data_IF_689891680325
#
_entry.id   IF_689891680325
#
_cell.length_a   1.000
_cell.length_b   1.000
_cell.length_c   1.000
_cell.angle_alpha   90.00
_cell.angle_beta   90.00
_cell.angle_gamma   90.00
#
_symmetry.space_group_name_H-M   'P 1'
#
loop_
_entity.id
_entity.type
_entity.pdbx_description
1 polymer ?
#
# COMPACT_ATOMS: atom_id res chain seq x y z
N UNK A 1 28.36 14.62 7.08
CA UNK A 1 29.10 14.39 5.85
C UNK A 1 28.75 12.95 5.25
N UNK A 2 29.30 12.13 6.08
CA UNK A 2 29.16 10.69 5.62
C UNK A 2 27.78 10.41 5.68
N UNK A 3 27.26 10.52 6.70
CA UNK A 3 25.67 10.24 7.18
C UNK A 3 24.60 10.57 6.56
N UNK A 4 24.88 12.04 5.63
CA UNK A 4 23.73 12.61 4.59
C UNK A 4 24.02 11.81 3.30
N UNK A 5 25.34 11.53 2.99
CA UNK A 5 25.64 10.44 1.93
C UNK A 5 25.25 9.10 1.76
N UNK A 6 25.11 8.37 3.07
CA UNK A 6 24.00 7.46 3.16
C UNK A 6 22.55 7.17 2.79
N UNK A 7 22.14 8.34 3.59
CA UNK A 7 20.24 8.82 3.28
C UNK A 7 20.13 9.05 1.99
N UNK A 8 21.25 9.95 1.33
CA UNK A 8 20.53 10.30 -0.57
C UNK A 8 20.97 8.93 -0.90
N UNK A 9 21.96 7.95 -0.88
CA UNK A 9 21.93 6.62 -1.69
C UNK A 9 20.19 5.69 -1.10
N UNK A 10 20.12 5.28 0.12
CA UNK A 10 18.90 4.89 0.36
C UNK A 10 17.97 5.27 -0.54
N UNK A 11 17.74 6.86 -0.37
CA UNK A 11 16.53 7.67 -0.99
C UNK A 11 16.56 7.39 -2.40
N UNK A 12 17.90 7.37 -3.15
CA UNK A 12 17.90 7.59 -4.68
C UNK A 12 17.41 5.84 -5.02
N UNK A 13 17.56 4.79 -4.40
CA UNK A 13 17.48 3.44 -4.51
C UNK A 13 16.06 3.37 -4.60
N UNK A 14 15.42 3.78 -3.42
CA UNK A 14 13.84 3.60 -3.72
C UNK A 14 13.22 4.72 -4.80
N UNK A 15 13.83 5.57 -4.88
CA UNK A 15 13.00 5.88 -6.33
C UNK A 15 13.56 5.36 -7.52
N UNK A 16 14.31 4.39 -7.61
CA UNK A 16 14.34 3.88 -8.96
C UNK A 16 13.78 2.29 -8.56
N UNK A 17 13.25 2.35 -7.43
CA UNK A 17 12.88 0.84 -7.13
C UNK A 17 11.22 1.00 -7.49
N UNK A 18 10.80 2.30 -7.43
CA UNK A 18 9.54 2.52 -7.14
C UNK A 18 9.14 3.19 -8.97
N UNK A 19 9.91 3.52 -9.38
CA UNK A 19 9.88 3.38 -11.15
C UNK A 19 10.04 2.53 -11.58
N UNK A 20 11.06 1.08 -11.39
CA UNK A 20 11.15 0.10 -11.32
C UNK A 20 9.37 -0.61 -12.00
N UNK A 21 8.59 -0.63 -9.91
CA UNK A 21 7.32 -0.85 -9.71
C UNK A 21 6.20 -0.24 -10.65
N UNK A 22 6.77 0.85 -10.95
CA UNK A 22 5.57 1.38 -11.92
C UNK A 22 5.88 1.32 -13.34
N UNK A 23 7.70 1.22 -14.27
CA UNK A 23 6.96 0.31 -15.33
C UNK A 23 6.94 -1.24 -15.19
N UNK A 24 6.94 -1.90 -14.57
CA UNK A 24 6.41 -3.16 -14.86
C UNK A 24 5.25 -3.47 -14.72
N UNK A 25 4.19 -2.20 -13.57
CA UNK A 25 2.78 -2.31 -13.83
C UNK A 25 2.30 -1.80 -15.54
N UNK A 26 2.47 -0.76 -16.00
CA UNK A 26 2.75 0.57 -17.39
C UNK A 26 2.84 -1.00 -18.61
N UNK A 27 4.04 -1.82 -18.37
CA UNK A 27 4.60 -2.88 -19.16
C UNK A 27 3.58 -3.99 -19.75
N UNK A 28 2.60 -4.18 -18.12
CA UNK A 28 1.73 -5.47 -18.24
C UNK A 28 0.69 -4.59 -18.82
N UNK A 29 0.17 -3.49 -18.32
CA UNK A 29 -1.10 -2.57 -18.55
C UNK A 29 -1.17 -2.22 -20.87
N UNK A 30 0.07 -2.14 -20.88
CA UNK A 30 0.60 -1.74 -22.44
C UNK A 30 0.27 -3.03 -22.84
N UNK A 31 0.46 -4.55 -22.79
CA UNK A 31 0.89 -5.40 -23.41
C UNK A 31 -0.25 -6.39 -24.23
N UNK A 32 -0.26 -6.51 -25.23
CA UNK A 32 -1.00 -6.77 -26.38
C UNK A 32 -1.98 -7.91 -25.43
N UNK A 33 -1.26 -9.03 -24.89
CA UNK A 33 -1.57 -10.26 -23.40
C UNK A 33 -1.58 -10.27 -22.59
N UNK A 34 -2.40 -9.89 -20.96
CA UNK A 34 -1.56 -9.63 -19.60
C UNK A 34 -1.06 -10.96 -19.28
N UNK A 35 -0.32 -10.06 -18.54
CA UNK A 35 0.83 -11.01 -17.86
C UNK A 35 0.00 -12.03 -16.77
N UNK A 36 0.64 -13.01 -17.04
CA UNK A 36 0.04 -13.98 -15.88
C UNK A 36 0.46 -13.54 -14.70
N UNK A 37 -0.32 -13.81 -13.50
CA UNK A 37 -0.50 -13.41 -12.25
C UNK A 37 0.99 -14.04 -11.58
N UNK A 38 1.17 -15.25 -12.39
CA UNK A 38 2.89 -15.43 -11.66
C UNK A 38 4.20 -14.47 -12.11
N UNK A 39 3.88 -14.03 -13.41
CA UNK A 39 4.96 -13.08 -14.13
C UNK A 39 4.83 -12.16 -13.10
N UNK A 40 3.74 -11.47 -12.95
CA UNK A 40 3.41 -10.20 -12.06
C UNK A 40 4.11 -10.61 -10.65
N UNK A 41 3.48 -11.55 -10.24
CA UNK A 41 3.82 -11.60 -8.80
C UNK A 41 5.69 -12.14 -8.29
N UNK A 42 5.61 -12.48 -9.24
CA UNK A 42 7.43 -12.92 -9.68
C UNK A 42 8.59 -11.16 -9.42
N UNK A 43 7.88 -10.34 -10.07
CA UNK A 43 8.38 -9.09 -10.40
C UNK A 43 8.49 -8.85 -8.88
N UNK A 44 6.77 -8.65 -8.51
CA UNK A 44 6.55 -7.74 -7.05
C UNK A 44 7.60 -8.08 -6.15
N UNK A 45 7.66 -10.01 -6.16
CA UNK A 45 8.38 -10.36 -5.10
C UNK A 45 9.90 -10.04 -5.26
N UNK A 46 10.61 -9.79 -6.41
CA UNK A 46 12.30 -9.59 -7.36
C UNK A 46 12.26 -8.15 -6.23
N UNK A 47 11.42 -7.16 -6.66
CA UNK A 47 11.69 -5.72 -5.96
C UNK A 47 11.53 -5.60 -4.59
N UNK A 48 9.87 -6.07 -4.17
CA UNK A 48 10.22 -6.43 -2.62
C UNK A 48 11.95 -6.78 -1.79
N UNK A 49 12.12 -8.29 -2.64
CA UNK A 49 13.51 -8.32 -1.78
C UNK A 49 14.59 -7.26 -2.35
N UNK A 50 14.70 -6.34 -3.58
CA UNK A 50 15.86 -5.43 -3.40
C UNK A 50 14.99 -4.38 -2.33
N UNK A 51 13.90 -4.19 -2.36
CA UNK A 51 13.34 -3.46 -1.37
C UNK A 51 13.86 -3.47 0.09
N UNK A 52 13.60 -4.73 0.53
CA UNK A 52 14.37 -5.06 1.91
C UNK A 52 15.44 -5.04 1.90
N UNK A 53 16.35 -5.89 1.41
CA UNK A 53 17.75 -5.58 0.93
C UNK A 53 17.93 -4.15 1.15
N UNK A 54 17.64 -3.26 0.52
CA UNK A 54 18.18 -1.83 0.46
C UNK A 54 17.62 -1.61 2.06
N UNK A 55 16.47 -2.09 2.89
CA UNK A 55 16.08 -1.09 3.80
C UNK A 55 17.03 -1.52 4.75
N UNK A 56 17.33 -3.06 5.09
CA UNK A 56 18.66 -3.78 6.32
C UNK A 56 19.49 -3.45 5.90
N UNK A 57 20.38 -2.60 4.92
CA UNK A 57 21.54 -2.23 4.64
C UNK A 57 21.61 -0.63 5.44
N UNK A 58 20.19 0.45 5.30
CA UNK A 58 20.63 1.35 6.14
C UNK A 58 19.59 1.32 6.97
N UNK A 59 18.90 0.75 7.92
CA UNK A 59 18.13 0.78 9.17
C UNK A 59 17.98 -0.36 9.82
N UNK A 60 18.06 -0.55 11.08
CA UNK A 60 17.89 -1.82 12.00
C UNK A 60 16.89 -2.46 11.55
N UNK A 61 16.62 -3.68 12.10
CA UNK A 61 15.71 -4.70 11.91
C UNK A 61 14.86 -4.45 13.45
N UNK A 62 14.57 -3.22 13.73
CA UNK A 62 13.80 -2.86 14.89
C UNK A 62 12.01 -2.24 14.53
N UNK A 63 11.28 -2.87 15.42
CA UNK A 63 9.58 -2.01 14.69
C UNK A 63 9.34 -1.65 16.38
N UNK A 64 8.40 -0.50 16.18
CA UNK A 64 8.02 -0.14 17.51
C UNK A 64 6.34 0.07 17.83
N UNK A 65 6.20 -0.59 18.56
CA UNK A 65 5.06 -0.93 19.38
C UNK A 65 4.18 0.23 20.41
N UNK A 66 3.87 1.15 20.24
CA UNK A 66 3.71 1.88 21.08
C UNK A 66 5.44 3.23 21.59
N UNK A 67 5.14 3.09 22.47
CA UNK A 67 6.51 3.21 22.97
C UNK A 67 7.66 2.15 23.35
N UNK A 68 7.78 1.16 23.26
CA UNK A 68 8.31 -0.06 23.24
C UNK A 68 8.98 -0.70 22.18
N UNK A 69 10.26 -0.81 21.75
CA UNK A 69 11.20 -1.15 20.80
C UNK A 69 12.12 -2.51 21.01
N UNK A 70 10.91 -3.43 19.72
CA UNK A 70 11.58 -4.86 19.34
C UNK A 70 12.83 -4.95 18.49
N UNK A 71 13.76 -5.42 19.10
CA UNK A 71 14.75 -6.00 18.02
C UNK A 71 14.03 -7.53 17.64
N UNK A 72 14.14 -6.75 16.20
CA UNK A 72 13.74 -8.53 15.56
C UNK A 72 14.98 -9.00 14.99
N UNK A 73 15.14 -10.85 14.35
CA UNK A 73 16.43 -11.36 14.11
C UNK A 73 16.23 -10.67 12.57
N UNK A 74 17.43 -10.88 11.84
CA UNK A 74 17.36 -9.83 10.83
C UNK A 74 16.61 -10.85 9.84
N UNK A 75 16.87 -12.05 9.72
CA UNK A 75 16.43 -12.82 8.85
C UNK A 75 14.16 -13.13 8.78
N UNK A 76 13.80 -12.80 9.77
CA UNK A 76 12.56 -12.49 10.62
C UNK A 76 12.06 -11.60 10.16
N UNK A 77 12.68 -10.25 10.53
CA UNK A 77 12.24 -8.69 9.83
C UNK A 77 12.16 -8.93 8.22
N UNK A 78 13.21 -9.28 7.48
CA UNK A 78 13.24 -9.34 5.93
C UNK A 78 11.88 -10.23 5.48
N UNK A 79 11.54 -11.41 5.90
CA UNK A 79 10.09 -12.48 5.51
C UNK A 79 9.17 -11.55 6.19
N UNK A 80 9.08 -10.84 7.36
CA UNK A 80 7.70 -10.21 7.16
C UNK A 80 7.70 -8.78 6.77
N UNK A 81 8.90 -7.92 6.46
CA UNK A 81 8.77 -7.18 5.36
C UNK A 81 9.07 -7.07 3.87
N UNK A 82 9.07 -8.41 3.57
CA UNK A 82 8.67 -8.87 2.19
C UNK A 82 7.12 -9.02 2.40
N UNK A 83 6.37 -10.14 2.64
CA UNK A 83 4.81 -9.92 3.12
C UNK A 83 4.24 -8.81 3.19
N UNK A 84 4.91 -7.38 3.90
CA UNK A 84 4.03 -5.99 3.66
C UNK A 84 4.58 -5.36 2.48
N UNK A 85 5.56 -5.59 2.09
CA UNK A 85 5.36 -5.17 0.78
C UNK A 85 4.61 -5.90 -0.71
N UNK A 86 4.83 -7.08 -0.51
CA UNK A 86 3.84 -7.68 -1.10
C UNK A 86 2.18 -7.83 -1.77
N UNK A 87 1.90 -7.85 -0.27
CA UNK A 87 0.56 -7.58 0.38
C UNK A 87 0.08 -5.90 -0.20
N UNK A 88 1.15 -4.82 0.41
CA UNK A 88 0.67 -3.53 -0.03
C UNK A 88 0.78 -3.52 -1.42
N UNK A 89 1.34 -4.04 -2.31
CA UNK A 89 1.54 -3.88 -3.62
C UNK A 89 -0.27 -4.24 -4.06
N UNK A 90 -0.55 -5.42 -4.08
CA UNK A 90 -1.15 -6.41 -4.47
C UNK A 90 -2.91 -5.88 -4.09
N UNK A 91 -2.51 -5.52 -2.68
CA UNK A 91 -3.73 -5.08 -2.51
C UNK A 91 -4.51 -3.35 -2.61
N UNK A 92 -3.34 -2.85 -3.09
CA UNK A 92 -3.70 -1.62 -3.30
C UNK A 92 -3.90 -1.92 -5.04
N UNK A 93 -3.22 -2.42 -6.00
CA UNK A 93 -4.12 -2.69 -6.93
C UNK A 93 -5.59 -3.83 -7.12
N UNK A 94 -5.37 -4.34 -6.47
CA UNK A 94 -6.50 -5.32 -6.41
C UNK A 94 -8.30 -4.20 -6.03
N UNK A 95 -7.73 -3.06 -5.39
CA UNK A 95 -8.72 -1.95 -4.55
C UNK A 95 -8.64 -0.80 -6.12
N UNK A 96 -8.21 -1.00 -6.75
CA UNK A 96 -8.27 0.17 -7.92
C UNK A 96 -9.12 -0.65 -9.33
N UNK A 97 -10.80 -0.59 -8.54
CA UNK A 97 -11.90 -1.20 -9.18
C UNK A 97 -12.94 -0.13 -9.58
N UNK A 98 -12.91 0.83 -8.95
CA UNK A 98 -13.68 2.15 -9.19
C UNK A 98 -13.43 3.32 -8.88
N UNK A 99 -13.64 4.28 -9.99
CA UNK A 99 -13.22 5.34 -9.82
C UNK A 99 -12.88 6.37 -9.22
N UNK A 100 -12.19 6.70 -8.42
CA UNK A 100 -11.86 7.51 -7.40
C UNK A 100 -11.28 7.01 -6.31
N UNK A 101 -11.51 5.42 -6.00
CA UNK A 101 -11.73 4.39 -4.98
C UNK A 101 -9.83 4.55 -4.22
N UNK A 102 -9.42 3.63 -5.32
CA UNK A 102 -7.87 3.90 -4.99
C UNK A 102 -6.99 4.52 -4.49
N UNK A 103 -6.71 5.88 -5.49
CA UNK A 103 -6.32 7.36 -5.51
C UNK A 103 -6.78 7.76 -3.91
N UNK A 104 -8.11 8.11 -4.22
CA UNK A 104 -8.67 8.48 -2.40
C UNK A 104 -8.26 7.86 -1.07
N UNK A 105 -8.49 6.83 -1.13
CA UNK A 105 -7.91 5.57 -0.31
C UNK A 105 -6.01 5.57 -0.27
N UNK A 106 -5.03 6.01 -0.69
CA UNK A 106 -4.15 5.69 -1.58
C UNK A 106 -3.46 7.14 -0.33
N UNK A 107 -4.12 8.53 -0.84
CA UNK A 107 -4.05 9.62 -0.39
C UNK A 107 -4.11 10.14 1.20
N UNK A 108 -5.34 9.24 1.89
CA UNK A 108 -5.80 9.08 3.06
C UNK A 108 -4.63 8.66 3.89
N UNK A 109 -4.20 7.40 3.61
CA UNK A 109 -3.28 6.51 4.28
C UNK A 109 -1.97 7.28 4.01
N UNK A 110 -1.35 7.69 2.93
CA UNK A 110 -0.12 8.27 2.52
C UNK A 110 -0.23 9.76 3.77
N UNK A 111 -1.32 10.14 3.56
CA UNK A 111 -1.20 11.39 4.12
C UNK A 111 -1.11 11.39 5.76
N UNK A 112 -1.44 10.36 6.12
CA UNK A 112 -1.88 9.79 7.73
C UNK A 112 -0.62 9.50 8.49
N UNK A 113 0.54 8.60 7.33
CA UNK A 113 2.16 8.83 7.66
C UNK A 113 2.37 9.66 7.49
N UNK A 114 2.42 10.59 7.05
CA UNK A 114 3.43 11.73 7.00
C UNK A 114 2.86 12.69 8.46
N UNK A 115 1.81 12.66 8.27
CA UNK A 115 1.16 13.61 9.91
C UNK A 115 1.37 12.77 11.20
N UNK A 116 1.54 11.32 11.24
CA UNK A 116 1.50 10.77 12.40
C UNK A 116 3.01 10.67 12.95
N UNK A 117 4.07 10.69 11.61
CA UNK A 117 5.64 10.03 12.11
C UNK A 117 6.44 10.94 11.28
N UNK A 118 6.34 12.00 11.46
CA UNK A 118 6.94 13.19 10.58
C UNK A 118 8.48 13.37 11.22
N UNK A 119 9.02 12.83 12.13
CA UNK A 119 10.15 12.91 12.88
C UNK A 119 11.08 11.26 12.57
N UNK A 120 10.28 10.57 11.98
CA UNK A 120 10.51 8.90 11.65
C UNK A 120 11.25 9.16 10.16
N UNK A 121 10.07 9.43 9.54
CA UNK A 121 10.25 10.05 8.17
C UNK A 121 11.27 10.92 7.60
N UNK A 122 11.50 11.73 7.93
CA UNK A 122 12.46 12.99 7.71
C UNK A 122 12.08 13.35 6.45
N UNK A 123 13.11 13.14 5.35
CA UNK A 123 12.30 13.54 4.41
C UNK A 123 11.80 13.09 3.32
N UNK A 124 11.47 11.90 3.86
CA UNK A 124 10.54 10.51 3.13
C UNK A 124 8.94 11.26 3.54
N UNK A 125 8.67 12.45 4.32
CA UNK A 125 7.65 13.04 4.65
C UNK A 125 7.54 14.31 3.38
N UNK A 126 8.18 14.91 2.61
CA UNK A 126 8.04 15.66 1.06
C UNK A 126 7.41 14.90 -0.02
N UNK A 127 8.53 13.51 0.35
CA UNK A 127 7.99 12.75 -1.13
C UNK A 127 6.44 12.41 -0.80
N UNK A 128 6.24 12.12 0.59
CA UNK A 128 4.60 11.72 1.00
C UNK A 128 3.64 12.82 0.08
N UNK A 129 4.24 13.90 0.65
CA UNK A 129 3.50 15.70 0.50
C UNK A 129 3.06 15.30 -1.14
N UNK A 130 4.46 15.26 -1.76
CA UNK A 130 4.08 14.86 -3.45
C UNK A 130 2.97 14.60 -4.09
N UNK A 131 3.36 13.26 -2.75
CA UNK A 131 2.70 12.11 -3.52
C UNK A 131 1.19 12.14 -3.99
N UNK A 132 0.58 13.01 -2.13
CA UNK A 132 -0.89 13.42 -2.20
C UNK A 132 -0.92 14.66 -2.64
N UNK A 133 -0.17 15.53 -3.28
CA UNK A 133 -0.39 16.45 -3.92
C UNK A 133 -0.81 16.13 -5.56
N UNK A 134 -0.30 15.39 -6.22
CA UNK A 134 -0.89 14.47 -7.55
C UNK A 134 -1.56 13.91 -7.42
N UNK A 135 -2.00 12.93 -6.28
CA UNK A 135 -3.09 12.11 -6.15
C UNK A 135 -4.08 12.96 -6.16
N UNK A 136 -4.31 14.11 -5.19
CA UNK A 136 -5.44 15.19 -5.84
C UNK A 136 -5.45 15.68 -6.80
N UNK A 137 -4.12 15.66 -7.62
CA UNK A 137 -4.93 16.51 -8.75
C UNK A 137 -5.07 15.52 -9.56
N UNK A 138 -4.62 13.92 -9.45
CA UNK A 138 -5.10 13.47 -10.27
C UNK A 138 -6.53 12.95 -9.96
N UNK A 139 -7.08 12.45 -9.12
CA UNK A 139 -8.80 12.71 -8.56
C UNK A 139 -9.30 13.84 -9.10
N UNK A 140 -9.54 14.63 -9.67
CA UNK A 140 -9.82 15.77 -10.29
C UNK A 140 -10.21 15.39 -11.98
N UNK A 141 -9.38 14.25 -12.20
CA UNK A 141 -9.43 13.17 -13.66
C UNK A 141 -10.22 12.16 -13.51
N UNK A 142 -9.84 11.43 -12.46
CA UNK A 142 -10.26 9.99 -12.21
C UNK A 142 -11.82 9.71 -11.58
N UNK A 143 -12.30 11.43 -10.70
CA UNK A 143 -13.39 11.06 -10.20
C UNK A 143 -14.40 10.62 -11.19
N UNK A 144 -15.79 10.34 -10.60
CA UNK A 144 -16.75 9.50 -11.88
C UNK A 144 -17.63 10.82 -12.62
N UNK A 145 -17.77 11.25 -13.90
CA UNK A 145 -17.10 10.41 -14.90
C UNK A 145 -15.45 10.33 -14.99
N UNK A 146 -14.83 9.25 -14.69
CA UNK A 146 -13.37 9.01 -15.16
C UNK A 146 -12.83 9.01 -16.62
N UNK A 147 -12.42 10.04 -16.90
CA UNK A 147 -11.39 10.49 -18.02
C UNK A 147 -10.08 10.43 -17.88
N UNK A 148 -8.96 9.83 -16.92
CA UNK A 148 -8.05 9.22 -16.94
C UNK A 148 -7.86 7.53 -15.71
N UNK A 149 -7.46 6.98 -16.10
CA UNK A 149 -7.39 5.52 -15.19
C UNK A 149 -5.85 5.88 -14.64
N UNK A 150 -5.85 4.77 -13.59
CA UNK A 150 -5.02 4.17 -12.86
C UNK A 150 -3.70 3.54 -13.31
N UNK A 151 -4.45 1.98 -13.58
CA UNK A 151 -4.03 1.10 -13.71
C UNK A 151 -2.69 -0.08 -12.74
N UNK A 152 -2.51 -0.64 -13.53
CA UNK A 152 -1.62 -1.46 -12.47
C UNK A 152 -0.08 -0.52 -12.53
N UNK A 153 0.31 0.50 -13.00
CA UNK A 153 1.01 1.19 -13.12
C UNK A 153 1.04 2.26 -11.92
N UNK A 154 0.40 2.96 -11.53
CA UNK A 154 -0.23 3.94 -10.40
C UNK A 154 -0.03 3.04 -9.50
N UNK A 155 -1.39 1.99 -9.31
CA UNK A 155 -1.74 1.53 -8.09
C UNK A 155 -0.49 0.52 -7.69
N UNK A 156 0.13 -0.41 -8.28
CA UNK A 156 0.90 -1.12 -7.76
C UNK A 156 2.43 -0.01 -7.27
N UNK A 157 2.65 1.24 -7.88
CA UNK A 157 3.38 1.87 -7.31
C UNK A 157 2.81 2.59 -6.10
N UNK A 158 1.42 3.14 -5.55
CA UNK A 158 1.30 3.39 -4.51
C UNK A 158 1.44 2.31 -3.20
N UNK A 159 1.06 1.24 -3.68
CA UNK A 159 1.14 0.01 -2.62
C UNK A 159 2.43 -0.02 -1.97
N UNK A 160 3.30 -0.17 -2.76
CA UNK A 160 4.96 0.07 -3.26
C UNK A 160 5.56 1.15 -2.16
N UNK A 161 4.98 2.46 -2.65
CA UNK A 161 5.00 3.38 -1.82
C UNK A 161 4.61 3.48 -0.32
N UNK A 162 3.54 3.08 -0.06
CA UNK A 162 3.21 3.02 1.55
C UNK A 162 3.87 1.75 2.39
N UNK A 163 4.05 0.67 1.64
CA UNK A 163 5.07 0.16 2.58
C UNK A 163 6.72 0.43 2.89
N UNK A 164 7.02 1.29 1.77
CA UNK A 164 8.53 1.95 2.55
C UNK A 164 7.70 2.80 3.37
N UNK A 165 6.63 3.93 3.28
CA UNK A 165 6.60 4.53 4.29
C UNK A 165 6.54 3.93 6.00
N UNK A 166 5.35 2.68 5.62
CA UNK A 166 5.53 1.88 6.82
C UNK A 166 6.10 1.62 7.45
N UNK A 167 7.57 0.86 6.78
CA UNK A 167 9.07 0.66 7.35
C UNK A 167 9.78 1.86 8.13
N UNK A 168 10.08 2.86 6.92
CA UNK A 168 10.71 4.11 7.23
C UNK A 168 10.08 4.72 8.48
N UNK A 169 8.59 4.67 8.89
CA UNK A 169 8.39 5.13 10.45
C UNK A 169 8.33 4.38 11.41
N UNK A 170 9.28 2.82 11.02
CA UNK A 170 9.62 2.28 12.51
C UNK A 170 8.48 1.63 13.15
N UNK A 171 7.27 1.72 12.72
CA UNK A 171 6.25 0.94 13.15
C UNK A 171 4.75 0.84 11.92
N UNK A 172 5.61 -0.54 11.55
CA UNK A 172 5.38 -0.96 10.20
C UNK A 172 3.65 -1.75 10.51
N UNK A 173 3.79 -2.54 11.61
CA UNK A 173 2.74 -2.88 12.33
C UNK A 173 1.10 -1.79 12.12
N UNK A 174 1.59 -0.67 12.38
CA UNK A 174 0.33 0.31 11.89
C UNK A 174 -0.32 0.28 10.48
N UNK A 175 0.06 -0.09 10.08
CA UNK A 175 0.09 -0.24 8.45
C UNK A 175 -1.19 -1.01 8.20
N UNK A 176 -2.05 -1.77 9.25
CA UNK A 176 -2.72 -3.02 8.99
C UNK A 176 -3.94 -1.99 9.18
N UNK A 177 -3.72 -0.99 10.42
CA UNK A 177 -4.91 -0.19 11.01
C UNK A 177 -5.19 1.10 9.95
N UNK A 178 -3.72 1.88 9.20
CA UNK A 178 -3.90 3.18 8.54
C UNK A 178 -4.54 2.66 7.20
N UNK A 179 -4.05 1.36 6.86
CA UNK A 179 -4.41 0.85 5.36
C UNK A 179 -5.69 -0.37 5.79
N UNK A 180 -6.25 -0.15 6.62
CA UNK A 180 -7.76 -1.16 6.76
C UNK A 180 -8.86 -1.52 6.12
N UNK A 181 -9.45 -0.33 5.50
CA UNK A 181 -10.06 -0.50 4.07
C UNK A 181 -9.84 -0.97 3.03
N UNK A 182 -8.38 -0.50 2.39
CA UNK A 182 -7.56 -0.82 1.32
C UNK A 182 -7.41 -2.48 1.33
N UNK A 183 -6.88 -2.76 2.55
CA UNK A 183 -6.63 -4.69 3.33
C UNK A 183 -7.96 -5.28 3.02
N UNK A 184 -8.76 -4.36 3.36
CA UNK A 184 -10.24 -5.30 3.62
C UNK A 184 -11.21 -5.13 2.33
N UNK A 185 -10.74 -4.50 1.69
CA UNK A 185 -10.95 -4.11 -0.13
C UNK A 185 -10.48 -4.85 -1.07
N UNK A 186 -9.35 -4.98 -1.06
CA UNK A 186 -8.89 -5.76 -2.18
C UNK A 186 -7.75 -7.24 -1.83
N UNK A 187 -7.44 -6.73 -0.54
CA UNK A 187 -6.82 -8.33 0.51
C UNK A 187 -7.64 -9.48 0.82
N UNK A 188 -9.33 -9.22 0.82
CA UNK A 188 -10.07 -10.62 1.13
C UNK A 188 -10.35 -11.21 -0.49
N UNK A 189 -9.98 -10.63 -1.15
CA UNK A 189 -9.96 -11.33 -2.44
C UNK A 189 -8.77 -11.83 -2.58
N UNK A 190 -7.58 -11.44 -2.37
CA UNK A 190 -6.34 -12.44 -2.32
C UNK A 190 -6.33 -13.26 -1.14
N UNK A 191 -6.57 -13.42 -0.30
CA UNK A 191 -7.12 -14.53 1.11
C UNK A 191 -8.10 -15.62 0.41
N UNK A 192 -9.14 -15.30 -0.60
CA UNK A 192 -9.90 -16.13 -0.98
C UNK A 192 -9.17 -16.91 -1.77
N UNK A 193 -8.55 -15.94 -3.04
CA UNK A 193 -7.82 -16.74 -3.75
C UNK A 193 -6.72 -17.45 -3.39
N UNK A 194 -5.78 -17.45 -2.46
CA UNK A 194 -4.66 -18.54 -1.64
C UNK A 194 -5.29 -19.88 -1.41
N UNK A 195 -6.52 -19.47 -0.15
CA UNK A 195 -7.14 -20.46 0.37
C UNK A 195 -7.75 -21.35 -0.83
N UNK A 196 -8.60 -20.87 -1.54
CA UNK A 196 -8.87 -21.97 -2.77
C UNK A 196 -7.94 -22.53 -3.71
N UNK A 197 -6.83 -22.16 -4.07
CA UNK A 197 -5.77 -22.34 -4.80
C UNK A 197 -5.11 -23.36 -4.42
N UNK A 198 -4.45 -23.36 -3.05
CA UNK A 198 -3.59 -23.95 -2.24
C UNK A 198 -4.05 -24.94 -1.24
N UNK A 199 -5.24 -24.44 -0.44
CA UNK A 199 -5.45 -25.52 0.79
C UNK A 199 -7.01 -26.27 0.03
N UNK A 200 -7.76 -25.78 -0.86
CA UNK A 200 -9.06 -26.34 -1.74
C UNK A 200 -9.97 -25.69 0.12
N UNK A 201 -10.17 -24.50 0.31
CA UNK A 201 -10.84 -24.08 1.13
C UNK A 201 -11.69 -22.76 0.28
N UNK A 202 -13.02 -23.25 0.60
CA UNK A 202 -13.90 -22.63 -0.01
C UNK A 202 -14.41 -21.64 1.62
N UNK A 203 -14.21 -20.05 1.37
CA UNK A 203 -14.49 -19.54 2.18
C UNK A 203 -15.01 -18.62 1.63
N UNK A 204 -16.17 -16.87 2.01
CA UNK A 204 -16.27 -16.20 1.87
C UNK A 204 -17.67 -16.51 0.35
N UNK A 205 -18.13 -17.44 0.47
CA UNK A 205 -19.06 -18.32 -0.77
C UNK A 205 -19.85 -16.93 -1.17
N UNK A 206 -20.85 -16.28 -0.51
CA UNK A 206 -22.03 -15.23 -0.34
C UNK A 206 -21.15 -13.93 -0.73
N UNK A 207 -19.57 -13.58 -0.41
CA UNK A 207 -19.17 -12.66 -0.65
C UNK A 207 -18.38 -12.12 -1.74
N UNK A 208 -19.11 -11.52 -2.76
CA UNK A 208 -18.26 -11.07 -4.12
C UNK A 208 -16.85 -10.26 -3.65
N UNK A 209 -15.66 -10.04 -4.48
CA UNK A 209 -14.37 -10.11 -3.59
C UNK A 209 -14.17 -8.82 -5.24
N UNK A 210 -12.95 -8.30 -5.49
CA UNK A 210 -13.10 -7.21 -4.02
C UNK A 210 -14.18 -6.51 -3.64
N UNK A 211 -14.07 -6.20 -2.10
CA UNK A 211 -15.37 -5.81 -1.36
C UNK A 211 -16.15 -4.90 -2.05
N UNK A 212 -15.47 -3.85 -2.73
CA UNK A 212 -16.28 -2.49 -3.66
C UNK A 212 -17.38 -3.42 -4.55
N UNK A 213 -16.71 -4.32 -5.30
CA UNK A 213 -17.79 -4.80 -6.57
C UNK A 213 -19.00 -6.15 -5.48
N UNK A 214 -18.88 -6.47 -4.04
CA UNK A 214 -19.55 -6.61 -3.27
C UNK A 214 -21.07 -5.68 -3.10
N UNK A 215 -20.61 -4.47 -2.12
CA UNK A 215 -21.47 -3.41 -1.77
C UNK A 215 -22.57 -3.27 -3.68
N UNK A 216 -21.64 -2.92 -4.25
CA UNK A 216 -22.36 -2.15 -5.87
C UNK A 216 -23.49 -3.66 -6.37
N UNK A 217 -22.90 -4.58 -6.25
CA UNK A 217 -24.04 -5.62 -7.25
C UNK A 217 -25.04 -5.90 -5.56
N UNK A 218 -24.53 -6.17 -4.74
CA UNK A 218 -25.28 -6.71 -3.77
C UNK A 218 -26.45 -5.53 -3.04
N UNK A 219 -26.00 -4.68 -2.89
CA UNK A 219 -26.47 -3.69 -1.75
C UNK A 219 -26.41 -2.00 -3.15
N UNK A 220 -26.76 -1.94 -3.83
CA UNK A 220 -27.10 -1.47 -5.08
C UNK A 220 -26.22 0.16 -4.30
N UNK A 221 -25.03 0.43 -4.30
CA UNK A 221 -24.23 1.46 -4.04
C UNK A 221 -23.60 1.99 -5.00
N UNK A 222 -23.77 3.11 -5.35
CA UNK A 222 -23.21 3.51 -6.58
C UNK A 222 -21.96 3.92 -6.05
N UNK A 223 -21.05 4.20 -7.16
CA UNK A 223 -19.69 4.03 -7.39
C UNK A 223 -19.74 5.53 -6.52
N UNK A 224 -20.07 6.61 -6.50
CA UNK A 224 -19.72 7.82 -5.67
C UNK A 224 -20.14 7.55 -3.79
N UNK A 225 -21.01 6.57 -3.51
CA UNK A 225 -21.34 6.14 -2.27
C UNK A 225 -20.13 5.05 -1.81
N UNK A 226 -19.60 4.33 -3.24
CA UNK A 226 -18.47 3.16 -2.30
C UNK A 226 -17.45 4.02 -1.95
N UNK A 227 -17.15 5.33 -3.00
CA UNK A 227 -15.90 5.73 -2.61
C UNK A 227 -16.04 6.96 -1.08
N UNK A 228 -17.11 7.59 -0.85
CA UNK A 228 -17.43 8.40 0.08
C UNK A 228 -17.16 7.55 1.39
N UNK A 229 -17.78 6.06 1.70
CA UNK A 229 -18.45 5.59 2.29
C UNK A 229 -16.95 5.23 2.98
N UNK A 230 -16.32 4.33 2.01
CA UNK A 230 -14.74 3.60 2.27
C UNK A 230 -13.91 4.91 2.98
N UNK A 231 -13.71 6.25 2.02
CA UNK A 231 -12.93 7.36 2.16
C UNK A 231 -13.42 7.11 3.91
N UNK A 232 -14.58 7.68 4.71
CA UNK A 232 -15.27 8.01 5.62
C UNK A 232 -14.44 7.07 6.44
N UNK A 233 -14.79 5.58 6.37
CA UNK A 233 -14.08 4.42 7.46
C UNK A 233 -12.70 4.18 7.55
N UNK A 234 -11.98 4.84 6.06
CA UNK A 234 -10.64 4.84 5.86
C UNK A 234 -10.01 5.99 6.89
N UNK A 235 -10.65 7.11 7.27
CA UNK A 235 -10.41 8.47 7.63
C UNK A 235 -10.89 7.78 9.32
N UNK A 236 -12.03 7.05 10.07
CA UNK A 236 -12.41 6.65 10.90
C UNK A 236 -11.11 6.02 11.49
N UNK A 237 -10.13 4.83 10.69
CA UNK A 237 -9.33 4.48 10.97
C UNK A 237 -8.29 5.16 11.45
N UNK A 238 -7.93 5.72 10.43
CA UNK A 238 -6.92 6.92 10.78
C UNK A 238 -6.60 7.29 12.43
N UNK A 239 -7.74 8.24 12.65
CA UNK A 239 -8.43 8.68 13.98
C UNK A 239 -8.25 7.62 15.02
N UNK A 240 -8.78 6.27 14.57
CA UNK A 240 -8.16 5.11 15.70
C UNK A 240 -6.61 4.98 16.27
N UNK A 241 -5.93 4.95 14.89
CA UNK A 241 -4.56 4.59 14.80
C UNK A 241 -3.71 5.66 15.79
N UNK A 242 -4.25 7.08 15.26
CA UNK A 242 -3.79 8.54 16.28
C UNK A 242 -3.80 8.14 18.25
N UNK A 243 -4.95 7.75 18.39
CA UNK A 243 -6.06 7.55 19.71
C UNK A 243 -5.04 6.46 20.27
N UNK A 244 -4.81 5.48 19.10
CA UNK A 244 -3.82 4.16 20.45
C UNK A 244 -2.86 4.34 20.02
N UNK A 245 -2.10 5.69 19.06
CA UNK A 245 -0.52 5.95 19.51
C UNK A 245 -0.40 6.79 20.69
N UNK A 246 -1.52 7.33 20.70
CA UNK A 246 -1.47 8.64 21.85
C UNK A 246 -1.53 8.24 23.06
N UNK A 247 -2.42 6.66 23.06
CA UNK A 247 -2.59 5.63 24.70
C UNK A 247 -1.43 4.91 24.89
N UNK A 248 -0.66 4.20 23.95
CA UNK A 248 0.64 3.96 23.84
C UNK A 248 1.69 3.99 24.14
N UNK A 249 1.70 5.80 23.67
CA UNK A 249 3.19 6.59 23.79
C UNK A 249 3.23 6.94 24.95
#
# INVERSE_FOLDING_TARGET
AASDVYKRQEYIIYCILLFAMMLSGYLDDAAKTPWSDYKKGAIDLVLSIMTVVTFLNFNPSVLHIGSAKFALPMPVYFILAIILLWVSINVTNCSDGVDGLCGSLCCVVIAAFAVLFPQALGNYVIAALLFVATLLAYLCFNSKPSTMLMGDAGSRALGFFIAVLAMKSGHPLIYILLALVLIIDGGLGLVKIFLLRFLKIHVLKNTLTPIHDHVRKNKDWSDTQVVFRFVIMQVMCVVAAYVLLTLLG
#
